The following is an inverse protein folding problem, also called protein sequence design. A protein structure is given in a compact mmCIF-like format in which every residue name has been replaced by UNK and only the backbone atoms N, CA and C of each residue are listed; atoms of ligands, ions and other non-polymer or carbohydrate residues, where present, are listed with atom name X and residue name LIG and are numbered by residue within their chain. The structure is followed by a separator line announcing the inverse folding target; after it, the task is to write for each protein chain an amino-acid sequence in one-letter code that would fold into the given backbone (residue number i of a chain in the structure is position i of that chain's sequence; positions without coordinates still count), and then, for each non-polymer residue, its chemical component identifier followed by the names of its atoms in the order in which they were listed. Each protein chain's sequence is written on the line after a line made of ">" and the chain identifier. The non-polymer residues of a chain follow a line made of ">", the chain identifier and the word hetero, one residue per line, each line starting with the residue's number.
data_IF_261787448793
#
_entry.id   IF_261787448793
#
_cell.length_a   1.000
_cell.length_b   1.000
_cell.length_c   1.000
_cell.angle_alpha   90.00
_cell.angle_beta   90.00
_cell.angle_gamma   90.00
#
_symmetry.space_group_name_H-M   'P 1'
#
loop_
_entity.id
_entity.type
_entity.pdbx_description
1 polymer ?
#
# COMPACT_ATOMS: atom_id res chain seq x y z
N UNK A 1 16.82 2.82 21.69
CA UNK A 1 18.29 2.57 20.73
C UNK A 1 18.51 3.55 19.80
N UNK A 2 19.33 2.87 18.54
CA UNK A 2 18.62 4.03 17.47
C UNK A 2 18.04 2.85 16.72
N UNK A 3 18.31 2.28 16.70
CA UNK A 3 17.02 0.93 15.89
C UNK A 3 15.43 0.91 16.11
N UNK A 4 15.22 1.12 17.42
CA UNK A 4 13.75 1.98 17.91
C UNK A 4 13.29 3.21 17.14
N UNK A 5 14.60 3.77 17.41
CA UNK A 5 14.13 5.80 16.84
C UNK A 5 13.99 5.71 15.12
N UNK A 6 15.08 4.89 14.56
CA UNK A 6 15.01 4.31 13.00
C UNK A 6 13.08 3.95 12.78
N UNK A 7 13.19 2.49 13.31
CA UNK A 7 11.48 1.91 12.85
C UNK A 7 10.22 3.31 13.55
N UNK A 8 10.54 3.72 14.66
CA UNK A 8 9.58 4.73 14.65
C UNK A 8 9.57 5.96 13.35
N UNK A 9 10.29 6.42 13.24
CA UNK A 9 10.69 7.89 12.10
C UNK A 9 9.95 7.29 10.89
N UNK A 10 10.16 5.63 10.51
CA UNK A 10 10.07 5.05 9.48
C UNK A 10 8.36 4.83 9.40
N UNK A 11 7.54 4.81 10.69
CA UNK A 11 6.44 4.26 11.07
C UNK A 11 5.82 5.57 11.11
N UNK A 12 5.93 6.38 11.46
CA UNK A 12 5.23 7.45 11.37
C UNK A 12 5.33 8.39 9.83
N UNK A 13 5.87 8.11 9.17
CA UNK A 13 6.16 8.70 7.69
C UNK A 13 5.25 7.62 6.72
N UNK A 14 4.55 6.17 7.56
CA UNK A 14 4.08 5.88 6.70
C UNK A 14 2.53 5.52 7.47
N UNK A 15 2.35 6.57 8.70
CA UNK A 15 1.19 6.92 9.48
C UNK A 15 0.83 7.76 8.42
N UNK A 16 1.37 9.09 8.40
CA UNK A 16 0.77 10.26 7.90
C UNK A 16 0.47 10.14 6.12
N UNK A 17 1.30 9.05 5.46
CA UNK A 17 1.17 8.64 3.96
C UNK A 17 -0.64 8.22 4.26
N UNK A 18 -0.78 7.38 4.90
CA UNK A 18 -2.03 6.57 4.72
C UNK A 18 -3.26 7.64 4.94
N UNK A 19 -2.82 8.42 6.13
CA UNK A 19 -3.99 9.36 7.01
C UNK A 19 -3.99 10.10 5.50
N UNK A 20 -3.79 10.68 4.45
CA UNK A 20 -3.49 11.28 3.58
C UNK A 20 -4.08 10.95 2.52
N UNK A 21 -3.38 9.52 2.27
CA UNK A 21 -4.65 8.63 1.44
C UNK A 21 -5.24 8.53 1.39
N UNK A 22 -6.13 8.32 2.71
CA UNK A 22 -7.66 8.17 3.24
C UNK A 22 -8.58 9.18 3.64
N UNK A 23 -8.20 10.81 2.79
CA UNK A 23 -8.98 11.75 3.30
C UNK A 23 -9.11 12.05 2.00
N UNK A 24 -8.19 11.49 0.98
CA UNK A 24 -8.47 11.93 -1.03
C UNK A 24 -9.72 11.35 -1.06
N UNK A 25 -10.58 12.06 -1.97
CA UNK A 25 -11.26 11.07 -3.03
C UNK A 25 -10.65 10.41 -3.82
N UNK A 26 -11.86 8.90 -4.71
CA UNK A 26 -10.83 8.36 -5.39
C UNK A 26 -10.92 8.84 -6.71
N UNK A 27 -9.36 8.29 -7.27
CA UNK A 27 -8.72 8.98 -8.30
C UNK A 27 -7.52 9.02 -8.22
N UNK A 28 -6.49 9.42 -9.61
CA UNK A 28 -5.31 9.38 -9.93
C UNK A 28 -4.49 10.40 -8.38
N UNK A 29 -4.81 10.85 -7.61
CA UNK A 29 -3.96 11.51 -6.87
C UNK A 29 -4.37 10.90 -5.66
N UNK A 30 -5.40 10.05 -5.22
CA UNK A 30 -5.50 8.66 -4.04
C UNK A 30 -4.32 7.87 -4.55
N UNK A 31 -4.30 7.29 -5.93
CA UNK A 31 -3.61 6.38 -6.45
C UNK A 31 -2.46 6.48 -6.01
N UNK A 32 -1.72 8.40 -6.61
CA UNK A 32 -0.28 8.42 -6.43
C UNK A 32 -0.21 8.26 -4.70
N UNK A 33 -1.23 8.90 -3.78
CA UNK A 33 -0.91 8.84 -2.53
C UNK A 33 -1.04 7.08 -1.71
N UNK A 34 -1.33 6.52 -1.99
CA UNK A 34 -1.52 4.86 -1.53
C UNK A 34 -0.22 4.36 -2.39
N UNK A 35 0.39 4.78 -3.39
CA UNK A 35 1.76 4.32 -3.94
C UNK A 35 2.90 5.12 -3.08
N UNK A 36 3.06 5.99 -2.44
CA UNK A 36 3.64 6.97 -1.53
C UNK A 36 3.61 5.94 -0.38
N UNK A 37 2.18 5.97 -0.04
CA UNK A 37 2.22 4.78 1.46
C UNK A 37 2.68 3.65 1.47
N UNK A 38 2.82 2.43 -0.13
CA UNK A 38 3.05 1.68 -0.32
C UNK A 38 4.63 1.52 0.29
N UNK A 39 5.65 2.11 -0.78
CA UNK A 39 6.73 2.62 -0.64
C UNK A 39 7.75 2.85 0.97
N UNK A 40 6.32 3.72 1.79
CA UNK A 40 6.85 3.88 3.23
C UNK A 40 6.78 2.77 3.93
N UNK A 41 5.81 1.82 3.88
CA UNK A 41 4.96 0.12 4.15
C UNK A 41 6.23 -0.50 3.91
N UNK A 42 6.90 0.02 3.03
CA UNK A 42 8.00 -1.12 2.62
C UNK A 42 9.42 -1.34 3.12
N UNK A 43 9.55 0.25 3.56
CA UNK A 43 10.63 0.85 4.47
C UNK A 43 10.56 0.43 5.89
N UNK A 44 9.53 0.86 6.28
CA UNK A 44 8.95 0.31 7.78
C UNK A 44 9.53 -1.06 8.03
N UNK A 45 8.70 -1.93 7.29
CA UNK A 45 8.98 -3.17 7.06
C UNK A 45 10.47 -3.36 7.29
N UNK A 46 10.91 -2.82 6.47
CA UNK A 46 12.73 -3.44 6.20
C UNK A 46 13.83 -3.03 7.05
N UNK A 47 13.08 -1.97 7.89
CA UNK A 47 13.64 -1.22 9.53
C UNK A 47 13.47 -2.37 10.11
N UNK A 48 12.33 -3.17 10.22
CA UNK A 48 12.32 -3.94 11.46
C UNK A 48 12.62 -5.08 11.17
N UNK A 49 13.12 -5.67 10.12
CA UNK A 49 13.96 -7.03 9.83
C UNK A 49 15.03 -6.69 10.55
N UNK A 50 16.21 -6.27 10.50
CA UNK A 50 17.30 -6.48 11.29
C UNK A 50 17.31 -6.19 13.41
N UNK A 51 16.28 -5.41 13.11
CA UNK A 51 16.03 -5.08 14.68
C UNK A 51 15.44 -6.47 15.11
N UNK A 52 15.18 -7.47 14.07
CA UNK A 52 14.26 -8.81 15.31
C UNK A 52 15.69 -9.23 16.04
N UNK A 53 16.63 -9.28 16.01
CA UNK A 53 17.88 -10.04 16.39
C UNK A 53 17.64 -9.30 17.87
N UNK A 54 17.54 -7.98 18.02
CA UNK A 54 17.79 -7.29 19.39
C UNK A 54 16.56 -7.23 20.01
N UNK A 55 15.56 -7.14 19.12
CA UNK A 55 14.14 -6.22 19.66
C UNK A 55 13.09 -7.74 19.73
N UNK A 56 13.31 -8.96 19.34
CA UNK A 56 12.93 -9.95 19.33
C UNK A 56 11.60 -9.94 18.64
N UNK A 57 10.23 -10.23 19.38
CA UNK A 57 8.51 -10.52 19.14
C UNK A 57 8.07 -9.34 18.99
N UNK A 58 8.45 -7.72 19.32
CA UNK A 58 8.49 -6.36 19.10
C UNK A 58 8.40 -6.44 17.77
N UNK A 59 9.47 -6.47 17.20
CA UNK A 59 10.11 -6.05 15.60
C UNK A 59 9.01 -6.96 14.91
N UNK A 60 9.28 -8.33 14.96
CA UNK A 60 8.50 -9.45 14.33
C UNK A 60 6.95 -8.83 14.20
N UNK A 61 6.17 -8.18 15.25
CA UNK A 61 5.06 -8.63 14.80
C UNK A 61 4.52 -7.04 14.53
N UNK A 62 5.55 -5.80 14.57
CA UNK A 62 5.42 -4.48 13.78
C UNK A 62 5.53 -4.94 12.68
N UNK A 63 6.53 -5.93 11.74
CA UNK A 63 6.78 -6.27 10.44
C UNK A 63 5.97 -6.74 9.85
N UNK A 64 5.70 -7.89 10.51
CA UNK A 64 4.22 -8.56 9.79
C UNK A 64 3.06 -7.96 9.94
N UNK A 65 2.97 -6.61 11.02
CA UNK A 65 1.47 -6.04 10.36
C UNK A 65 1.51 -5.07 9.46
N UNK A 66 2.68 -4.39 9.54
CA UNK A 66 2.92 -3.37 8.52
C UNK A 66 3.34 -4.13 6.77
N UNK A 67 3.43 -5.67 6.55
CA UNK A 67 3.32 -5.93 5.53
C UNK A 67 2.14 -6.63 4.93
N UNK A 68 0.91 -6.28 5.85
CA UNK A 68 -0.16 -6.87 5.51
C UNK A 68 -0.52 -5.23 5.12
N UNK A 69 -0.32 -4.36 5.78
CA UNK A 69 -0.76 -3.01 4.87
C UNK A 69 0.19 -3.15 3.07
N UNK A 70 1.14 -3.37 3.38
CA UNK A 70 1.67 -3.32 2.42
C UNK A 70 1.74 -4.31 1.40
N UNK A 71 0.62 -5.37 1.30
CA UNK A 71 0.05 -6.36 0.45
C UNK A 71 -1.10 -5.71 -0.15
N UNK A 72 -1.77 -5.22 0.90
CA UNK A 72 -3.18 -4.33 0.23
C UNK A 72 -2.74 -3.38 -1.04
N UNK A 73 -2.18 -2.48 -0.26
CA UNK A 73 -1.09 -1.28 -1.29
C UNK A 73 -0.78 -1.92 -2.24
N UNK A 74 -0.13 -3.17 -1.99
CA UNK A 74 0.71 -3.90 -3.18
C UNK A 74 -0.61 -4.32 -4.39
N UNK A 75 -1.39 -5.03 -3.80
CA UNK A 75 -2.48 -5.27 -5.10
C UNK A 75 -3.01 -4.54 -6.11
N UNK A 76 -3.49 -3.39 -4.89
CA UNK A 76 -4.06 -1.91 -5.53
C UNK A 76 -3.13 -1.11 -6.70
N UNK A 77 -1.95 -1.50 -6.13
CA UNK A 77 -1.18 -0.70 -7.12
C UNK A 77 -1.09 -1.25 -8.17
N UNK A 78 -0.53 -2.95 -8.42
CA UNK A 78 -0.90 -3.28 -9.52
C UNK A 78 -2.06 -3.52 -10.46
N UNK A 79 -3.42 -3.30 -9.79
CA UNK A 79 -4.59 -3.26 -10.95
C UNK A 79 -4.00 -1.55 -11.59
N UNK A 80 -3.75 -0.28 -10.89
CA UNK A 80 -3.27 0.62 -11.37
C UNK A 80 -2.61 0.68 -12.97
N UNK A 81 -1.35 -0.04 -12.24
CA UNK A 81 -0.30 -0.29 -13.66
C UNK A 81 -1.30 -1.15 -14.89
N UNK A 82 -2.21 -2.07 -14.28
CA UNK A 82 -2.50 -3.05 -15.20
C UNK A 82 -3.82 -2.00 -16.26
N UNK A 83 -4.83 -1.32 -15.39
CA UNK A 83 -5.27 -0.27 -16.23
C UNK A 83 -4.91 0.60 -16.64
N UNK A 84 -3.61 1.69 -16.68
CA UNK A 84 -3.06 2.01 -17.05
C UNK A 84 -2.60 0.75 -18.74
N UNK A 85 -1.84 -0.23 -18.67
CA UNK A 85 -1.41 -1.25 -20.14
C UNK A 85 -2.53 -1.00 -21.05
N UNK A 86 -3.61 -1.40 -19.86
CA UNK A 86 -5.04 -1.72 -20.94
C UNK A 86 -5.90 -0.67 -21.21
N UNK A 87 -5.37 0.93 -21.18
CA UNK A 87 -5.78 1.86 -21.77
C UNK A 87 -4.90 1.98 -22.71
N UNK A 88 -3.78 1.94 -22.84
CA UNK A 88 -2.53 1.79 -24.14
C UNK A 88 -3.10 0.61 -25.19
N UNK A 89 -3.64 -0.17 -24.68
CA UNK A 89 -4.19 -1.49 -25.51
C UNK A 89 -5.69 -0.90 -26.70
N UNK A 90 -6.67 -0.04 -25.49
CA UNK A 90 -7.53 -0.17 -26.36
C UNK A 90 -7.55 1.06 -27.54
N UNK A 91 -6.18 1.74 -27.16
CA UNK A 91 -6.14 3.05 -28.11
C UNK A 91 -5.30 2.21 -29.21
N UNK A 92 -4.03 1.41 -29.48
CA UNK A 92 -3.45 0.94 -29.94
C UNK A 92 -4.57 0.00 -31.38
N UNK A 93 -5.54 -0.80 -30.62
CA UNK A 93 -6.66 -1.11 -30.94
C UNK A 93 -8.07 -0.57 -32.13
N UNK A 94 -8.39 0.65 -31.17
CA UNK A 94 -9.05 1.87 -31.62
C UNK A 94 -8.37 2.09 -32.84
N UNK A 95 -6.72 2.18 -33.31
CA UNK A 95 -6.16 2.89 -34.15
C UNK A 95 -5.65 1.94 -35.03
N UNK A 96 -5.84 0.82 -35.01
CA UNK A 96 -5.34 -0.53 -35.70
C UNK A 96 -6.98 -0.90 -36.22
N UNK A 97 -8.33 -0.40 -36.03
CA UNK A 97 -9.52 -0.60 -36.80
C UNK A 97 -10.19 -1.95 -36.04
N UNK A 98 -9.65 -2.28 -34.37
CA UNK A 98 -9.81 -3.42 -34.16
C UNK A 98 -10.83 -3.28 -33.12
N UNK A 99 -12.02 -3.76 -32.71
CA UNK A 99 -12.97 -3.71 -31.28
C UNK A 99 -12.45 -3.13 -30.02
N UNK A 100 -12.21 -1.95 -29.68
CA UNK A 100 -11.57 -2.09 -28.31
C UNK A 100 -12.39 -2.23 -27.19
N UNK A 101 -13.55 -2.73 -27.27
CA UNK A 101 -14.16 -2.90 -26.38
C UNK A 101 -14.62 -4.16 -24.71
N UNK A 102 -13.11 -5.28 -25.40
CA UNK A 102 -12.45 -6.07 -24.67
C UNK A 102 -11.46 -5.49 -23.39
N UNK A 103 -11.25 -4.38 -24.14
CA UNK A 103 -9.91 -3.87 -23.13
C UNK A 103 -10.81 -3.15 -22.23
N UNK A 104 -11.69 -2.23 -22.61
CA UNK A 104 -12.36 -1.81 -21.36
C UNK A 104 -13.28 -2.36 -20.54
N UNK A 105 -13.47 -3.25 -20.91
CA UNK A 105 -14.37 -4.53 -19.87
C UNK A 105 -13.47 -4.80 -19.44
N UNK A 106 -11.96 -5.31 -19.44
CA UNK A 106 -10.57 -5.45 -18.50
C UNK A 106 -10.67 -4.01 -17.50
N UNK A 107 -10.31 -3.45 -18.28
CA UNK A 107 -9.97 -2.07 -17.13
C UNK A 107 -11.10 -1.62 -16.04
N UNK A 108 -12.13 -2.02 -16.06
CA UNK A 108 -13.56 -2.07 -15.48
C UNK A 108 -13.38 -3.21 -14.29
N UNK A 109 -12.85 -4.49 -14.69
CA UNK A 109 -12.33 -5.35 -13.54
C UNK A 109 -11.36 -4.65 -12.78
N UNK A 110 -10.58 -4.64 -13.40
CA UNK A 110 -9.21 -4.24 -12.81
C UNK A 110 -9.62 -2.94 -11.71
N UNK A 111 -10.42 -1.51 -12.50
CA UNK A 111 -11.20 -0.42 -11.19
C UNK A 111 -12.26 -1.78 -10.09
N UNK A 112 -12.65 -2.33 -9.96
CA UNK A 112 -13.61 -3.49 -8.97
C UNK A 112 -12.52 -4.06 -8.07
N UNK A 113 -11.52 -4.34 -8.33
CA UNK A 113 -10.37 -4.66 -7.60
C UNK A 113 -9.72 -3.79 -7.02
N UNK A 114 -9.49 -2.64 -7.42
CA UNK A 114 -8.77 -1.13 -6.99
C UNK A 114 -9.21 -1.17 -5.84
N UNK A 115 -10.67 -1.42 -6.35
CA UNK A 115 -11.76 -0.62 -5.17
C UNK A 115 -12.32 -1.61 -3.99
N UNK A 116 -11.86 -2.87 -3.86
CA UNK A 116 -12.33 -3.98 -2.96
C UNK A 116 -11.04 -3.84 -2.34
N UNK A 117 -9.33 -3.22 -3.05
CA UNK A 117 -8.29 -3.29 -1.86
C UNK A 117 -8.15 -1.47 -1.13
N UNK A 118 -8.72 -0.60 -2.04
CA UNK A 118 -9.02 0.38 -1.04
C UNK A 118 -10.14 0.16 0.14
N UNK A 119 -10.56 -0.35 -0.24
CA UNK A 119 -12.26 -1.00 1.11
C UNK A 119 -11.45 -1.98 2.43
N UNK A 120 -10.16 -2.61 2.02
CA UNK A 120 -9.54 -3.20 2.59
C UNK A 120 -8.70 -2.57 4.05
N UNK A 121 -8.06 -1.26 3.19
CA UNK A 121 -6.77 -0.60 3.31
C UNK A 121 -7.18 -0.42 5.05
N UNK A 122 -8.23 0.39 5.46
CA UNK A 122 -8.66 0.99 6.56
C UNK A 122 -8.56 -0.53 7.97
N UNK A 123 -9.36 -1.45 7.37
CA UNK A 123 -8.98 -2.54 8.96
C UNK A 123 -7.25 -3.01 9.06
N UNK A 124 -7.20 -3.21 7.55
CA UNK A 124 -5.49 -3.66 7.65
C UNK A 124 -4.60 -2.22 8.71
N UNK A 125 -5.05 -0.90 8.09
CA UNK A 125 -3.96 -0.05 9.03
C UNK A 125 -4.15 0.12 10.44
N UNK A 126 -6.10 0.19 10.73
CA UNK A 126 -6.13 -0.09 12.29
C UNK A 126 -5.32 -1.52 13.27
N UNK A 127 -4.76 -2.19 12.61
CA UNK A 127 -4.53 -3.44 13.32
C UNK A 127 -2.98 -2.99 13.11
N UNK A 128 -2.25 -2.38 12.41
CA UNK A 128 -1.23 -2.20 11.90
C UNK A 128 -0.61 -0.56 12.45
N UNK A 129 -1.37 -0.02 13.12
CA UNK A 129 -1.74 1.04 13.77
C UNK A 129 -2.11 1.48 15.46
N UNK A 130 -2.23 -0.11 16.10
CA UNK A 130 -2.20 -0.56 17.73
C UNK A 130 -1.11 0.39 18.47
N UNK A 131 -1.00 1.13 19.19
CA UNK A 131 -0.55 2.13 19.99
C UNK A 131 0.32 1.07 20.51
N UNK A 132 -0.25 -0.16 21.16
CA UNK A 132 0.68 -1.27 21.90
C UNK A 132 1.68 -1.96 20.97
N UNK A 133 1.58 -1.71 19.37
CA UNK A 133 3.07 -2.61 18.86
C UNK A 133 4.10 -1.26 18.54
N UNK A 134 3.74 -0.25 19.04
CA UNK A 134 4.93 0.65 19.14
C UNK A 134 5.46 1.15 20.62
N UNK A 135 4.56 0.70 21.25
CA UNK A 135 4.91 1.07 22.91
C UNK A 135 5.77 -0.39 23.30
N UNK A 136 5.91 -1.48 22.43
CA UNK A 136 6.33 -2.74 22.62
C UNK A 136 7.89 -2.84 22.15
N UNK A 137 8.21 -1.50 21.13
CA UNK A 137 9.32 -1.91 20.76
C UNK A 137 10.33 -0.94 21.86
N UNK A 138 9.82 0.06 22.95
CA UNK A 138 10.70 0.88 23.66
C UNK A 138 10.55 0.08 25.15
N UNK A 139 10.30 -0.90 25.53
CA UNK A 139 10.22 -1.91 26.31
C UNK A 139 10.96 -3.04 26.02
#
# INVERSE_FOLDING_TARGET
>A
TVMVKAILKEYDRLAGRVAHALELSPGTERDAALHQARKAAKKTRYATEPARASLGKPAKRLGKRVKAVQKVLGDHQDTVVARDALRHLALAAHAAGEPAFTWGLLYGQEQAVADGRERELPTAWADASKPGLRKALVH
#
